data_IF_303745156433
#
_entry.id   IF_303745156433
#
_cell.length_a   1.000
_cell.length_b   1.000
_cell.length_c   1.000
_cell.angle_alpha   90.00
_cell.angle_beta   90.00
_cell.angle_gamma   90.00
#
_symmetry.space_group_name_H-M   'P 1'
#
loop_
_entity.id
_entity.type
_entity.pdbx_description
1 polymer ?
#
# COMPACT_ATOMS: atom_id res chain seq x y z
N UNK A 1 -47.25 -29.08 25.09
CA UNK A 1 -47.44 -28.01 24.46
C UNK A 1 -45.67 -27.63 24.68
N UNK A 2 -45.29 -27.80 25.82
CA UNK A 2 -43.39 -27.17 25.98
C UNK A 2 -42.84 -27.87 25.29
N UNK A 3 -43.00 -29.29 25.17
CA UNK A 3 -41.91 -30.20 24.88
C UNK A 3 -42.01 -30.05 22.77
N UNK A 4 -43.02 -29.50 22.48
CA UNK A 4 -43.53 -29.21 20.82
C UNK A 4 -42.50 -27.68 20.33
N UNK A 5 -42.65 -26.80 21.13
CA UNK A 5 -42.07 -25.49 20.75
C UNK A 5 -40.19 -25.80 21.50
N UNK A 6 -40.27 -26.12 22.38
CA UNK A 6 -38.47 -26.72 22.13
C UNK A 6 -37.85 -27.53 21.02
N UNK A 7 -38.45 -28.26 20.48
CA UNK A 7 -37.91 -28.97 19.03
C UNK A 7 -38.38 -27.98 18.06
N UNK A 8 -39.37 -26.88 17.77
CA UNK A 8 -39.83 -26.47 17.30
C UNK A 8 -38.52 -25.14 16.78
N UNK A 9 -38.22 -24.96 18.49
CA UNK A 9 -37.01 -23.66 18.67
C UNK A 9 -35.80 -24.74 18.28
N UNK A 10 -35.25 -25.63 18.76
CA UNK A 10 -34.02 -26.49 18.25
C UNK A 10 -34.49 -26.67 16.71
N UNK A 11 -35.27 -26.89 15.98
CA UNK A 11 -35.09 -26.89 14.56
C UNK A 11 -34.87 -25.75 13.91
N UNK A 12 -35.27 -24.50 14.53
CA UNK A 12 -35.07 -23.14 13.50
C UNK A 12 -33.73 -23.04 13.92
N UNK A 13 -32.61 -23.14 15.38
CA UNK A 13 -31.76 -23.21 15.34
C UNK A 13 -30.29 -23.75 14.53
N UNK A 14 -31.18 -25.21 14.00
CA UNK A 14 -30.27 -26.35 13.04
C UNK A 14 -30.80 -25.53 12.41
N UNK A 15 -31.58 -24.62 11.59
CA UNK A 15 -31.44 -24.17 10.30
C UNK A 15 -30.67 -22.96 9.97
N UNK A 16 -30.85 -22.39 10.73
CA UNK A 16 -30.15 -20.84 10.53
C UNK A 16 -28.51 -21.05 10.64
N UNK A 17 -27.90 -22.00 11.56
CA UNK A 17 -26.51 -22.66 11.45
C UNK A 17 -26.61 -23.60 10.47
N UNK A 18 -27.23 -24.22 9.37
CA UNK A 18 -27.08 -24.72 8.31
C UNK A 18 -26.92 -23.74 7.28
N UNK A 19 -27.57 -22.69 7.31
CA UNK A 19 -27.65 -21.76 6.13
C UNK A 19 -26.36 -20.90 6.55
N UNK A 20 -25.76 -20.75 7.57
CA UNK A 20 -24.54 -20.18 8.03
C UNK A 20 -23.26 -20.87 7.58
N UNK A 21 -23.48 -22.23 7.90
CA UNK A 21 -22.26 -23.12 7.32
C UNK A 21 -22.33 -22.99 5.69
N UNK A 22 -23.11 -23.01 5.24
CA UNK A 22 -23.44 -23.10 3.62
C UNK A 22 -22.91 -21.80 3.29
N UNK A 23 -23.00 -20.40 4.20
CA UNK A 23 -22.55 -19.61 2.85
C UNK A 23 -20.82 -19.30 3.55
N UNK A 24 -21.10 -19.78 4.67
CA UNK A 24 -19.19 -19.93 5.06
C UNK A 24 -18.29 -20.43 4.38
N UNK A 25 -18.96 -21.72 3.85
CA UNK A 25 -18.43 -22.94 2.49
C UNK A 25 -18.17 -22.20 1.43
N UNK A 26 -19.33 -20.83 0.60
CA UNK A 26 -19.20 -20.54 -0.82
C UNK A 26 -18.08 -19.53 -0.42
N UNK A 27 -18.04 -18.41 1.03
CA UNK A 27 -17.29 -17.86 1.26
C UNK A 27 -15.83 -18.46 1.15
N UNK A 28 -15.40 -18.98 1.64
CA UNK A 28 -14.80 -20.11 1.46
C UNK A 28 -13.64 -20.58 -0.11
N UNK A 29 -14.91 -21.32 -0.46
CA UNK A 29 -14.37 -21.24 -1.80
C UNK A 29 -14.38 -19.91 -2.61
N UNK A 30 -15.52 -18.87 -2.25
CA UNK A 30 -14.40 -17.53 -3.41
C UNK A 30 -13.27 -17.08 -3.19
N UNK A 31 -12.69 -16.91 -1.81
CA UNK A 31 -11.16 -16.98 -1.45
C UNK A 31 -10.39 -17.76 -1.84
N UNK A 32 -10.26 -19.57 -1.86
CA UNK A 32 -9.81 -20.07 -2.03
C UNK A 32 -9.94 -19.92 -4.01
N UNK A 33 -10.59 -19.52 -4.72
CA UNK A 33 -10.35 -19.51 -6.01
C UNK A 33 -9.57 -18.18 -7.02
N UNK A 34 -10.08 -16.81 -5.67
CA UNK A 34 -9.65 -15.50 -6.08
C UNK A 34 -7.85 -15.08 -5.84
N UNK A 35 -7.59 -15.35 -4.69
CA UNK A 35 -6.69 -15.66 -4.12
C UNK A 35 -5.39 -16.01 -5.29
N UNK A 36 -5.03 -17.27 -5.45
CA UNK A 36 -4.15 -17.71 -7.09
C UNK A 36 -4.37 -16.37 -7.69
N UNK A 37 -6.29 -15.83 -8.51
CA UNK A 37 -5.96 -15.62 -9.60
C UNK A 37 -5.48 -14.07 -9.20
N UNK A 38 -5.41 -13.24 -7.83
CA UNK A 38 -5.35 -11.72 -7.77
C UNK A 38 -3.59 -12.02 -8.13
N UNK A 39 -2.76 -13.10 -7.27
CA UNK A 39 -1.32 -13.44 -6.87
C UNK A 39 -0.85 -13.07 -8.66
N UNK A 40 -1.72 -13.82 -9.50
CA UNK A 40 -1.53 -13.93 -10.93
C UNK A 40 -1.36 -12.01 -11.48
N UNK A 41 -2.65 -11.61 -11.07
CA UNK A 41 -2.82 -10.31 -11.02
C UNK A 41 -1.80 -9.30 -10.26
N UNK A 42 -1.38 -9.53 -9.67
CA UNK A 42 -0.38 -8.90 -9.24
C UNK A 42 1.02 -9.41 -9.35
N UNK A 43 1.65 -10.65 -9.99
CA UNK A 43 2.72 -10.45 -11.22
C UNK A 43 2.78 -10.12 -12.19
N UNK A 44 1.36 -9.45 -12.54
CA UNK A 44 1.54 -8.75 -14.01
C UNK A 44 1.52 -7.20 -13.95
N UNK A 45 0.64 -6.84 -12.90
CA UNK A 45 0.71 -5.49 -12.55
C UNK A 45 0.65 -5.33 -10.98
N UNK A 46 1.48 -4.86 -10.47
CA UNK A 46 1.22 -5.01 -9.10
C UNK A 46 0.72 -3.66 -8.82
N UNK A 47 0.57 -2.68 -9.29
CA UNK A 47 -0.45 -1.61 -9.41
C UNK A 47 -1.66 -1.89 -9.24
N UNK A 48 -2.10 -2.68 -9.92
CA UNK A 48 -3.43 -2.90 -9.82
C UNK A 48 -4.61 -2.39 -8.67
N UNK A 49 -5.94 -2.18 -9.06
CA UNK A 49 -6.23 -1.85 -7.88
C UNK A 49 -7.12 -2.85 -7.21
N UNK A 50 -7.63 -3.13 -5.81
CA UNK A 50 -8.25 -3.69 -4.93
C UNK A 50 -8.04 -5.52 -5.24
N UNK A 51 -6.35 -5.76 -5.30
CA UNK A 51 -5.78 -6.56 -4.90
C UNK A 51 -6.23 -7.02 -3.44
N UNK A 52 -6.37 -8.66 -3.68
CA UNK A 52 -6.71 -9.75 -1.93
C UNK A 52 -7.88 -8.68 -1.39
N UNK A 53 -8.64 -8.13 -2.02
CA UNK A 53 -9.86 -7.42 -1.26
C UNK A 53 -11.29 -7.81 -2.04
N UNK A 54 -12.29 -8.90 -1.19
CA UNK A 54 -13.52 -9.39 -1.46
C UNK A 54 -14.74 -8.95 -1.00
N UNK A 55 -15.74 -8.78 -1.65
CA UNK A 55 -17.27 -8.56 -0.94
C UNK A 55 -17.94 -9.91 -0.23
N UNK A 56 -17.59 -10.06 0.73
CA UNK A 56 -18.32 -10.79 1.98
C UNK A 56 -19.70 -11.01 1.75
N UNK A 57 -20.16 -12.39 1.43
CA UNK A 57 -22.15 -12.88 1.45
C UNK A 57 -21.52 -13.42 3.18
N UNK A 58 -20.95 -13.63 4.15
CA UNK A 58 -21.24 -13.61 5.54
C UNK A 58 -21.50 -12.69 6.28
N UNK A 59 -22.46 -12.18 6.86
CA UNK A 59 -22.66 -11.37 7.75
C UNK A 59 -21.48 -11.09 8.55
N UNK A 60 -21.47 -9.87 9.09
CA UNK A 60 -20.09 -9.31 10.30
C UNK A 60 -18.98 -9.97 9.85
N UNK A 61 -18.45 -10.34 8.60
CA UNK A 61 -17.05 -10.61 8.48
C UNK A 61 -16.41 -12.01 8.74
N UNK A 62 -17.50 -12.71 9.31
CA UNK A 62 -16.97 -14.07 10.46
C UNK A 62 -15.95 -15.08 9.42
N UNK A 63 -16.33 -14.96 8.47
CA UNK A 63 -15.23 -15.81 7.11
C UNK A 63 -14.03 -15.16 7.24
N UNK A 64 -13.45 -14.25 7.93
CA UNK A 64 -12.19 -13.65 7.84
C UNK A 64 -11.35 -13.83 9.29
N UNK A 65 -12.24 -14.14 10.34
CA UNK A 65 -11.80 -14.43 11.71
C UNK A 65 -11.83 -15.97 12.01
N UNK A 66 -12.72 -16.53 11.46
CA UNK A 66 -12.93 -17.81 11.65
C UNK A 66 -11.81 -18.78 10.59
N UNK A 67 -11.67 -18.41 9.49
CA UNK A 67 -10.87 -18.99 8.50
C UNK A 67 -9.20 -18.45 8.50
N UNK A 68 -9.07 -17.35 9.45
CA UNK A 68 -7.80 -16.92 9.37
C UNK A 68 -7.11 -15.67 7.95
N UNK A 69 -7.84 -15.76 7.01
CA UNK A 69 -7.12 -15.07 6.31
C UNK A 69 -7.01 -13.54 6.17
N UNK A 70 -7.51 -12.94 7.40
CA UNK A 70 -6.73 -11.43 7.19
C UNK A 70 -5.31 -11.41 7.73
N UNK A 71 -4.60 -12.65 8.05
CA UNK A 71 -3.33 -12.80 8.52
C UNK A 71 -2.71 -12.81 7.45
N UNK A 72 -3.23 -13.79 6.17
CA UNK A 72 -2.75 -14.13 4.86
C UNK A 72 -2.62 -12.78 4.10
N UNK A 73 -3.45 -12.20 4.18
CA UNK A 73 -3.96 -10.51 3.48
C UNK A 73 -2.66 -10.05 3.67
N UNK A 74 -2.76 -9.69 5.08
CA UNK A 74 -1.85 -8.59 6.05
C UNK A 74 -0.02 -9.38 5.48
N UNK A 75 0.03 -10.29 5.49
CA UNK A 75 1.39 -10.89 5.20
C UNK A 75 1.46 -10.66 3.92
N UNK A 76 0.32 -10.85 2.44
CA UNK A 76 0.89 -10.56 0.92
C UNK A 76 1.34 -9.00 1.03
N UNK A 77 0.12 -7.97 1.65
CA UNK A 77 0.50 -6.90 1.93
C UNK A 77 1.39 -6.31 2.36
N UNK A 78 1.96 -6.76 3.11
CA UNK A 78 3.51 -6.22 3.76
C UNK A 78 4.40 -6.71 2.49
N UNK A 79 4.46 -7.70 2.43
CA UNK A 79 5.80 -8.05 1.51
C UNK A 79 5.87 -7.46 -0.02
N UNK A 80 4.15 -7.55 -0.55
CA UNK A 80 4.16 -6.51 -1.39
C UNK A 80 4.64 -4.57 -1.31
N UNK A 81 3.99 -4.49 -0.34
CA UNK A 81 4.10 -3.15 -0.02
C UNK A 81 6.03 -2.90 0.20
N UNK A 82 6.74 -3.93 0.91
CA UNK A 82 8.70 -3.97 0.76
C UNK A 82 8.71 -3.81 -0.17
N UNK A 83 8.46 -4.65 -1.05
CA UNK A 83 8.93 -4.87 -2.91
C UNK A 83 8.51 -3.12 -3.17
N UNK A 84 7.59 -2.52 -3.31
CA UNK A 84 6.99 -1.38 -3.73
C UNK A 84 8.21 -0.20 -3.02
N UNK A 85 8.25 -0.49 -1.76
CA UNK A 85 9.72 0.70 -1.29
C UNK A 85 10.93 0.10 -1.53
N UNK A 86 11.16 -0.83 -1.62
CA UNK A 86 11.99 -1.48 -2.71
C UNK A 86 12.71 -0.74 -3.77
N UNK A 87 11.70 -0.29 -4.73
CA UNK A 87 11.49 0.07 -6.40
C UNK A 87 11.81 1.53 -5.94
N UNK A 88 11.21 2.19 -4.69
CA UNK A 88 11.43 3.53 -4.42
C UNK A 88 12.83 4.47 -4.29
N UNK A 89 12.99 3.40 -3.29
CA UNK A 89 14.74 3.19 -2.92
C UNK A 89 15.43 3.52 -4.42
N UNK A 90 15.36 2.38 -4.95
CA UNK A 90 16.17 2.46 -6.53
C UNK A 90 15.74 3.66 -7.36
N UNK A 91 14.61 4.38 -7.44
CA UNK A 91 14.30 5.50 -7.74
C UNK A 91 15.24 6.55 -7.16
N UNK A 92 15.12 6.34 -5.99
CA UNK A 92 15.94 7.66 -5.33
C UNK A 92 17.27 7.24 -5.62
N UNK A 93 17.90 6.13 -5.56
CA UNK A 93 19.53 5.95 -5.89
C UNK A 93 19.70 6.13 -7.64
N UNK A 94 19.10 6.00 -8.48
CA UNK A 94 19.18 6.74 -9.81
C UNK A 94 19.20 8.15 -9.98
N UNK A 95 18.38 8.90 -9.07
CA UNK A 95 18.06 9.96 -9.11
C UNK A 95 19.45 10.98 -8.89
N UNK A 96 20.28 10.46 -7.38
CA UNK A 96 21.58 10.96 -6.99
C UNK A 96 22.55 11.00 -8.02
N UNK A 97 22.42 9.71 -9.24
CA UNK A 97 23.12 9.48 -10.27
C UNK A 97 23.22 10.28 -11.44
N UNK A 98 22.23 10.72 -11.90
CA UNK A 98 21.78 11.50 -12.98
C UNK A 98 21.12 13.11 -12.79
N UNK A 99 21.71 13.63 -12.11
CA UNK A 99 21.02 14.95 -11.98
C UNK A 99 19.98 15.94 -13.16
N UNK A 100 20.38 15.18 -14.46
CA UNK A 100 19.25 15.75 -15.13
C UNK A 100 17.89 15.40 -15.44
N UNK A 101 17.77 13.69 -15.05
CA UNK A 101 16.58 13.00 -14.94
C UNK A 101 16.30 13.14 -13.13
N UNK A 102 16.90 13.83 -12.31
CA UNK A 102 16.95 13.75 -11.00
C UNK A 102 15.29 13.83 -10.68
N UNK A 103 14.63 14.93 -11.45
CA UNK A 103 12.60 15.07 -10.92
C UNK A 103 12.44 14.17 -11.38
N UNK A 104 12.79 13.28 -12.44
CA UNK A 104 11.75 11.96 -13.11
C UNK A 104 11.87 11.13 -12.49
N UNK A 105 12.75 10.53 -11.90
CA UNK A 105 13.56 9.61 -10.65
C UNK A 105 12.75 9.38 -9.60
N UNK A 106 13.12 11.25 -8.98
CA UNK A 106 12.46 11.07 -7.76
C UNK A 106 10.67 10.71 -7.43
N UNK A 107 9.85 11.28 -9.43
CA UNK A 107 8.78 11.39 -9.29
C UNK A 107 8.39 9.73 -9.19
N UNK A 108 9.32 9.21 -10.12
CA UNK A 108 9.15 7.16 -10.07
C UNK A 108 9.14 6.73 -8.80
N UNK A 109 9.95 7.12 -7.79
CA UNK A 109 10.16 6.54 -6.36
C UNK A 109 8.94 7.12 -5.46
N UNK A 110 8.39 8.39 -5.80
CA UNK A 110 7.31 9.05 -4.90
C UNK A 110 6.06 8.20 -5.16
N UNK A 111 5.61 7.83 -6.50
CA UNK A 111 4.79 6.99 -6.89
C UNK A 111 5.19 5.04 -6.24
N UNK A 112 5.98 4.81 -6.47
CA UNK A 112 6.46 3.51 -5.22
C UNK A 112 6.19 3.58 -4.46
N UNK A 113 6.39 4.65 -3.60
CA UNK A 113 6.37 4.82 -1.98
C UNK A 113 5.00 4.93 -1.41
N UNK A 114 4.08 5.63 -2.46
CA UNK A 114 2.86 5.69 -2.59
C UNK A 114 1.43 4.51 -2.69
N UNK A 115 2.43 3.86 -3.46
CA UNK A 115 1.66 2.14 -3.68
C UNK A 115 2.27 1.43 -2.62
N UNK A 116 3.51 1.33 -2.10
CA UNK A 116 3.58 0.78 -0.72
C UNK A 116 2.90 0.89 0.49
N UNK A 117 2.51 2.30 0.68
CA UNK A 117 1.52 2.82 1.52
C UNK A 117 0.37 2.20 1.26
N UNK A 118 -0.47 2.47 0.19
CA UNK A 118 -1.65 2.03 -0.25
C UNK A 118 -1.84 0.37 -0.26
N UNK A 119 -0.79 -0.56 -0.02
CA UNK A 119 -0.80 -2.37 -0.25
C UNK A 119 -0.05 -2.22 1.54
N UNK A 120 0.42 -1.78 2.08
CA UNK A 120 0.48 -2.17 3.87
C UNK A 120 0.63 -0.44 4.38
N UNK A 121 -0.31 0.01 4.61
CA UNK A 121 -0.69 1.22 5.42
C UNK A 121 0.21 1.53 6.80
N UNK A 122 1.11 0.40 7.64
CA UNK A 122 1.26 0.31 8.71
C UNK A 122 3.03 0.38 8.51
N UNK A 123 3.40 0.38 6.81
CA UNK A 123 5.13 0.55 6.47
C UNK A 123 5.63 1.48 7.16
N UNK A 124 6.14 2.21 8.19
CA UNK A 124 6.54 3.44 8.45
C UNK A 124 7.67 3.56 7.38
N UNK A 125 8.56 2.71 7.06
CA UNK A 125 9.59 2.55 6.39
C UNK A 125 9.26 3.50 5.05
N UNK A 126 8.35 3.51 4.20
CA UNK A 126 7.88 3.66 3.08
C UNK A 126 7.04 5.28 3.03
N UNK A 127 6.79 5.67 4.33
CA UNK A 127 6.03 6.65 4.92
C UNK A 127 7.67 7.69 4.99
N UNK A 128 8.23 7.34 5.72
CA UNK A 128 9.56 8.25 5.85
C UNK A 128 10.16 8.59 4.31
N UNK A 129 10.63 7.52 3.23
CA UNK A 129 10.90 7.52 2.47
C UNK A 129 10.56 8.36 1.67
N UNK A 130 8.83 8.23 1.65
CA UNK A 130 8.19 9.56 1.06
C UNK A 130 8.20 10.85 1.13
N UNK A 131 7.82 11.12 2.59
CA UNK A 131 8.49 12.37 2.89
C UNK A 131 9.69 13.10 2.47
N UNK A 132 10.65 12.03 2.50
CA UNK A 132 11.58 12.67 2.16
C UNK A 132 12.16 12.72 0.91
N UNK A 133 11.80 11.55 -0.34
CA UNK A 133 11.43 12.19 -1.99
C UNK A 133 11.19 13.32 -2.03
N UNK A 134 9.43 13.61 -1.40
CA UNK A 134 8.64 14.78 -1.38
C UNK A 134 9.76 15.88 -1.20
N UNK A 135 10.56 16.23 -0.19
CA UNK A 135 10.77 17.06 0.06
C UNK A 135 12.06 17.37 -0.99
N UNK A 136 13.13 16.55 -1.34
CA UNK A 136 13.77 16.33 -2.39
C UNK A 136 13.81 16.93 -3.77
N UNK A 137 12.24 16.79 -3.99
CA UNK A 137 11.59 16.84 -4.90
C UNK A 137 11.19 18.61 -5.23
N UNK A 138 10.84 18.72 -3.98
CA UNK A 138 10.33 20.48 -3.78
C UNK A 138 12.33 21.17 -4.14
N UNK A 139 12.93 20.91 -3.00
CA UNK A 139 14.41 21.81 -3.25
C UNK A 139 15.09 21.46 -4.97
N UNK A 140 14.71 20.28 -5.44
CA UNK A 140 15.23 20.12 -6.88
C UNK A 140 14.64 21.40 -7.85
N UNK A 141 12.83 21.60 -7.80
CA UNK A 141 12.46 22.55 -8.25
C UNK A 141 12.47 24.04 -7.92
N UNK A 142 13.07 24.79 -6.79
CA UNK A 142 13.71 25.78 -6.21
C UNK A 142 15.22 25.93 -7.10
N UNK A 143 15.99 24.72 -7.06
CA UNK A 143 17.22 25.23 -7.56
C UNK A 143 17.05 25.68 -9.33
N UNK A 144 16.43 24.97 -9.96
CA UNK A 144 15.55 24.78 -11.24
C UNK A 144 15.37 26.44 -11.61
N UNK A 145 14.40 27.04 -10.25
CA UNK A 145 13.82 28.36 -11.09
C UNK A 145 14.88 29.48 -10.31
N UNK A 146 15.79 29.41 -9.16
CA UNK A 146 17.13 29.75 -8.90
C UNK A 146 17.63 30.08 -10.17
N UNK A 147 17.77 29.37 -11.16
CA UNK A 147 18.87 29.27 -11.95
C UNK A 147 18.27 29.81 -13.43
N UNK A 148 17.55 30.12 -13.40
CA UNK A 148 16.30 30.70 -14.95
C UNK A 148 17.42 32.47 -14.59
N UNK A 149 17.05 33.04 -12.94
CA UNK A 149 17.45 34.06 -13.10
C UNK A 149 18.64 34.75 -13.19
N UNK A 150 19.62 34.07 -12.72
CA UNK A 150 21.06 34.26 -12.71
C UNK A 150 22.07 34.56 -14.07
N UNK A 151 21.19 34.66 -15.20
CA UNK A 151 21.81 35.03 -16.51
C UNK A 151 21.46 36.71 -16.69
N UNK A 152 22.28 37.69 -15.81
CA UNK A 152 22.18 39.17 -15.80
C UNK A 152 23.40 39.90 -14.77
N UNK A 153 24.05 40.20 -15.48
CA UNK A 153 24.67 40.91 -14.67
C UNK A 153 25.71 40.83 -13.73
N UNK A 154 26.93 40.65 -13.65
CA UNK A 154 28.34 41.40 -13.79
C UNK A 154 28.46 41.69 -11.78
N UNK A 155 29.55 41.35 -11.40
CA UNK A 155 30.18 42.08 -10.57
C UNK A 155 30.60 41.90 -8.94
N UNK A 156 31.76 41.45 -8.78
CA UNK A 156 32.58 41.81 -7.19
C UNK A 156 32.09 41.11 -5.82
N UNK A 157 32.95 40.43 -5.51
CA UNK A 157 33.39 40.23 -4.37
C UNK A 157 32.65 40.31 -2.92
N UNK A 158 32.62 39.39 -1.83
CA UNK A 158 32.15 39.79 -0.55
C UNK A 158 32.70 38.04 -0.03
N UNK A 159 33.67 38.34 0.94
CA UNK A 159 34.40 37.37 1.81
C UNK A 159 33.18 37.48 3.38
N UNK A 160 33.10 36.21 3.74
CA UNK A 160 33.65 35.41 4.84
C UNK A 160 32.49 34.28 5.20
N UNK A 161 32.90 33.01 5.94
CA UNK A 161 32.02 31.57 6.34
C UNK A 161 31.29 32.08 7.98
N UNK A 162 30.45 30.85 7.49
CA UNK A 162 30.45 30.00 9.02
C UNK A 162 28.66 29.65 9.96
N UNK A 163 27.88 29.24 10.10
CA UNK A 163 27.33 28.43 11.19
C UNK A 163 26.35 27.24 11.00
N UNK A 164 27.05 26.42 12.13
CA UNK A 164 25.93 25.31 12.03
C UNK A 164 25.06 25.17 13.02
N UNK A 165 24.34 23.88 13.35
CA UNK A 165 23.45 23.38 13.90
C UNK A 165 21.58 23.98 13.53
N UNK A 166 20.89 22.93 13.43
CA UNK A 166 20.70 21.63 14.28
C UNK A 166 20.13 20.67 13.68
#
# INVERSE_FOLDING_TARGET
MRTAALRASSAAVCVAAAVLLVLLALDARAWSTRLPADDLRYRRDPSASALWKTHELSPFGLDRSVLGIRDDIAYRGARASQAANLLGVLGFAMATQDVSQRATFLNNAITAFRQAIALDPANDDALFNLEYALDQLKGSGEQQAGGSDKRGTGGRAGLKPTGHGY
#
